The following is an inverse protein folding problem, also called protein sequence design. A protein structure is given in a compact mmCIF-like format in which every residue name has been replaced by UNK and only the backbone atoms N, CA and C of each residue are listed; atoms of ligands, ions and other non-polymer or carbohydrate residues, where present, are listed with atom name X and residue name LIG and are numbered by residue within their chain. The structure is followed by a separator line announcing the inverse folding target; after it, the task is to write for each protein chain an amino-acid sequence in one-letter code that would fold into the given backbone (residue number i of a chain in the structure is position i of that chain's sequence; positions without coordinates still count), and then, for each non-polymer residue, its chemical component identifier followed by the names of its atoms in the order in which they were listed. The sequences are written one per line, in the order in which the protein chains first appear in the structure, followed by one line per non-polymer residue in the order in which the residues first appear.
data_IF_492714303386
#
_entry.id   IF_492714303386
#
_cell.length_a   1.000
_cell.length_b   1.000
_cell.length_c   1.000
_cell.angle_alpha   90.00
_cell.angle_beta   90.00
_cell.angle_gamma   90.00
#
_symmetry.space_group_name_H-M   'P 1'
#
loop_
_entity.id
_entity.type
_entity.pdbx_description
1 polymer ?
#
# COMPACT_ATOMS: atom_id res chain seq x y z
N UNK A 1 -123.70 66.18 -173.75
CA UNK A 1 -122.88 65.26 -174.52
C UNK A 1 -122.60 64.00 -173.38
N UNK A 2 -122.35 62.85 -173.60
CA UNK A 2 -122.37 61.62 -172.49
C UNK A 2 -121.52 61.87 -171.55
N UNK A 3 -121.88 61.61 -170.23
CA UNK A 3 -121.48 61.59 -169.29
C UNK A 3 -120.01 60.58 -168.78
N UNK A 4 -119.51 59.68 -170.06
CA UNK A 4 -118.74 59.00 -170.42
C UNK A 4 -117.52 59.91 -170.63
N UNK A 5 -116.42 59.75 -169.97
CA UNK A 5 -114.91 60.85 -170.04
C UNK A 5 -114.67 60.18 -171.83
N UNK A 6 -114.26 61.37 -173.02
CA UNK A 6 -114.02 61.24 -173.95
C UNK A 6 -115.14 60.93 -175.07
N UNK A 7 -116.13 61.06 -174.60
CA UNK A 7 -117.76 60.99 -175.29
C UNK A 7 -118.35 62.03 -176.11
N UNK A 8 -118.11 62.78 -176.81
CA UNK A 8 -118.53 63.88 -177.41
C UNK A 8 -119.97 63.74 -178.12
N UNK A 9 -120.96 62.49 -178.47
CA UNK A 9 -122.12 62.40 -178.76
C UNK A 9 -122.88 62.79 -178.11
N UNK A 10 -124.26 63.56 -178.75
CA UNK A 10 -125.20 64.13 -178.15
C UNK A 10 -126.32 62.97 -177.41
N UNK A 11 -126.81 63.05 -176.42
CA UNK A 11 -127.74 62.21 -175.71
C UNK A 11 -128.71 62.71 -175.99
N UNK A 12 -129.96 61.79 -176.56
CA UNK A 12 -131.07 61.82 -177.01
C UNK A 12 -132.46 62.33 -176.33
N UNK A 13 -132.94 63.38 -177.10
CA UNK A 13 -133.63 63.93 -176.05
C UNK A 13 -135.45 63.60 -176.15
N UNK A 14 -135.35 62.29 -175.61
CA UNK A 14 -136.67 61.17 -175.30
C UNK A 14 -137.55 62.14 -173.96
N UNK A 15 -138.97 62.03 -174.07
CA UNK A 15 -139.98 62.46 -173.39
C UNK A 15 -140.16 62.07 -172.17
N UNK A 16 -140.17 62.81 -171.07
CA UNK A 16 -140.57 62.27 -169.71
C UNK A 16 -139.55 61.21 -168.74
N UNK A 17 -139.25 62.00 -168.17
CA UNK A 17 -138.46 60.87 -167.43
C UNK A 17 -137.22 61.56 -166.14
N UNK A 18 -136.01 61.15 -165.39
CA UNK A 18 -135.03 61.40 -165.28
C UNK A 18 -134.16 61.59 -166.38
N UNK A 19 -133.46 62.94 -166.29
CA UNK A 19 -132.20 63.05 -167.88
C UNK A 19 -131.41 61.70 -168.04
N UNK A 20 -131.63 61.29 -168.81
CA UNK A 20 -130.32 60.36 -169.54
C UNK A 20 -129.20 60.89 -169.49
N UNK A 21 -127.95 60.16 -168.51
CA UNK A 21 -126.68 60.80 -168.98
C UNK A 21 -125.65 60.24 -169.70
N UNK A 22 -126.35 59.50 -170.41
CA UNK A 22 -125.01 58.93 -171.23
C UNK A 22 -125.68 58.54 -173.00
N UNK A 23 -125.10 58.57 -173.77
CA UNK A 23 -126.06 58.65 -174.99
C UNK A 23 -126.47 57.06 -175.60
N UNK A 24 -126.13 55.88 -174.87
CA UNK A 24 -126.55 54.68 -174.84
C UNK A 24 -126.38 53.67 -174.34
N UNK A 25 -126.86 53.00 -173.12
CA UNK A 25 -126.44 51.58 -172.81
C UNK A 25 -125.03 51.37 -172.66
N UNK A 26 -124.15 50.55 -173.57
CA UNK A 26 -122.52 50.62 -173.27
C UNK A 26 -122.01 51.98 -172.73
N UNK A 27 -122.26 53.30 -172.66
CA UNK A 27 -121.53 54.28 -172.11
C UNK A 27 -121.72 53.99 -170.20
N UNK A 28 -123.06 54.12 -170.52
CA UNK A 28 -123.68 53.42 -168.84
C UNK A 28 -123.01 52.64 -168.06
N UNK A 29 -122.74 51.05 -168.65
CA UNK A 29 -121.89 50.07 -168.18
C UNK A 29 -120.67 50.66 -168.35
N UNK A 30 -120.12 50.77 -169.28
CA UNK A 30 -118.33 51.50 -169.03
C UNK A 30 -118.32 52.78 -167.96
N UNK A 31 -118.99 53.41 -167.55
CA UNK A 31 -119.20 54.30 -166.38
C UNK A 31 -119.09 53.70 -165.40
N UNK A 32 -119.85 52.23 -165.29
CA UNK A 32 -119.95 51.51 -164.06
C UNK A 32 -118.72 50.60 -163.89
N UNK A 33 -118.05 50.27 -164.87
CA UNK A 33 -117.24 49.68 -164.60
C UNK A 33 -115.71 50.25 -164.52
N UNK A 34 -115.83 51.82 -164.88
CA UNK A 34 -114.58 52.93 -164.65
C UNK A 34 -114.45 52.91 -163.33
N UNK A 35 -115.79 53.15 -162.61
CA UNK A 35 -115.98 53.25 -161.22
C UNK A 35 -115.37 52.41 -160.22
N UNK A 36 -116.26 50.96 -160.63
CA UNK A 36 -116.06 50.09 -159.75
C UNK A 36 -114.43 49.67 -159.84
N UNK A 37 -113.46 50.27 -161.01
CA UNK A 37 -111.85 49.98 -160.91
C UNK A 37 -111.11 51.04 -160.21
N UNK A 38 -112.12 52.41 -159.99
CA UNK A 38 -111.76 53.44 -159.01
C UNK A 38 -111.72 52.88 -157.62
N UNK A 39 -113.12 52.92 -157.49
CA UNK A 39 -113.50 51.96 -155.82
C UNK A 39 -112.28 51.07 -155.18
N UNK A 40 -111.94 50.24 -156.12
CA UNK A 40 -110.96 48.98 -155.82
C UNK A 40 -109.52 50.06 -155.91
N UNK A 41 -109.08 50.61 -156.56
CA UNK A 41 -107.78 51.09 -156.45
C UNK A 41 -108.04 52.03 -155.40
N UNK A 42 -108.98 52.14 -154.73
CA UNK A 42 -108.42 53.31 -153.30
C UNK A 42 -108.67 52.80 -151.96
N UNK A 43 -108.79 51.30 -152.11
CA UNK A 43 -108.96 50.30 -151.45
C UNK A 43 -107.64 49.29 -150.79
N UNK A 44 -107.27 48.81 -152.33
CA UNK A 44 -106.30 48.39 -152.71
C UNK A 44 -104.70 48.17 -152.39
N UNK A 45 -104.16 49.90 -152.51
CA UNK A 45 -103.39 50.36 -152.44
C UNK A 45 -102.72 50.53 -150.51
N UNK A 46 -104.04 51.22 -149.99
CA UNK A 46 -103.84 51.05 -148.57
C UNK A 46 -104.19 50.16 -148.24
N UNK A 47 -104.64 48.73 -148.36
CA UNK A 47 -104.48 47.67 -148.04
C UNK A 47 -102.71 47.01 -148.53
N UNK A 48 -101.77 47.31 -149.67
CA UNK A 48 -100.77 46.78 -149.68
C UNK A 48 -99.63 47.28 -149.09
N UNK A 49 -99.92 48.65 -148.25
CA UNK A 49 -99.04 49.46 -147.66
C UNK A 49 -99.69 49.11 -146.13
N UNK A 50 -100.39 48.36 -145.80
CA UNK A 50 -100.80 47.92 -144.70
C UNK A 50 -100.20 46.61 -144.56
N UNK A 51 -100.54 45.57 -145.18
CA UNK A 51 -99.92 44.33 -145.99
C UNK A 51 -97.70 44.53 -145.63
N UNK A 52 -97.54 45.47 -146.71
CA UNK A 52 -96.06 45.55 -146.25
C UNK A 52 -95.52 46.17 -145.06
N UNK A 53 -96.15 46.87 -144.50
CA UNK A 53 -96.38 47.18 -142.91
C UNK A 53 -96.40 45.75 -141.75
N UNK A 54 -97.58 44.75 -142.47
CA UNK A 54 -97.70 43.60 -141.54
C UNK A 54 -96.62 42.72 -141.71
N UNK A 55 -95.97 42.87 -142.59
CA UNK A 55 -94.83 41.87 -142.99
C UNK A 55 -93.31 42.32 -142.41
N UNK A 56 -93.23 43.75 -142.38
CA UNK A 56 -91.90 44.18 -141.79
C UNK A 56 -92.12 44.25 -140.38
N UNK A 57 -93.25 45.11 -139.71
CA UNK A 57 -92.79 44.92 -138.48
C UNK A 57 -92.68 43.56 -137.63
N UNK A 58 -93.22 42.50 -137.67
CA UNK A 58 -92.56 41.34 -137.11
C UNK A 58 -91.33 41.13 -137.09
N UNK A 59 -90.55 41.07 -138.59
CA UNK A 59 -88.85 41.35 -138.61
C UNK A 59 -88.57 42.22 -137.78
N UNK A 60 -88.83 43.22 -137.80
CA UNK A 60 -88.16 44.59 -137.02
C UNK A 60 -88.16 44.64 -135.63
N UNK A 61 -89.68 43.91 -135.12
CA UNK A 61 -89.67 43.47 -133.46
C UNK A 61 -89.02 41.91 -133.14
N UNK A 62 -88.90 41.07 -134.19
CA UNK A 62 -88.19 39.65 -133.64
C UNK A 62 -86.59 40.43 -133.41
N UNK A 63 -86.07 41.36 -134.61
CA UNK A 63 -85.10 41.96 -134.18
C UNK A 63 -84.47 43.27 -133.63
N UNK A 64 -85.67 43.90 -132.89
CA UNK A 64 -85.07 44.06 -131.67
C UNK A 64 -85.01 43.53 -130.35
N UNK A 65 -86.19 42.64 -130.14
CA UNK A 65 -86.44 40.99 -129.29
C UNK A 65 -84.95 40.28 -129.08
N UNK A 66 -84.16 39.87 -130.31
CA UNK A 66 -82.79 39.37 -129.98
C UNK A 66 -81.45 40.50 -129.94
N UNK A 67 -81.80 41.35 -130.24
CA UNK A 67 -81.10 42.62 -129.74
C UNK A 67 -81.52 42.81 -128.18
N UNK A 68 -82.69 42.96 -127.65
CA UNK A 68 -82.82 43.49 -126.02
C UNK A 68 -82.28 41.72 -125.69
N UNK A 69 -82.37 40.26 -126.20
CA UNK A 69 -81.67 39.30 -125.72
C UNK A 69 -80.33 39.23 -125.46
N UNK A 70 -79.73 39.54 -126.70
CA UNK A 70 -78.41 40.20 -126.62
C UNK A 70 -77.98 40.77 -125.34
N UNK A 71 -78.15 42.21 -125.49
CA UNK A 71 -78.49 43.10 -124.22
C UNK A 71 -78.32 42.68 -123.22
N UNK A 72 -79.36 41.53 -122.68
CA UNK A 72 -79.84 41.13 -121.71
C UNK A 72 -78.79 40.25 -121.24
N UNK A 73 -77.99 39.32 -121.97
CA UNK A 73 -77.30 38.47 -122.09
C UNK A 73 -76.13 38.84 -122.13
N UNK A 74 -75.54 40.27 -122.90
CA UNK A 74 -74.17 41.42 -122.41
C UNK A 74 -74.16 41.61 -121.06
N UNK A 75 -75.42 41.91 -120.24
CA UNK A 75 -75.80 42.56 -118.92
C UNK A 75 -75.23 41.40 -118.03
N UNK A 76 -75.95 40.79 -117.95
CA UNK A 76 -75.94 39.07 -117.21
C UNK A 76 -74.79 38.32 -117.06
N UNK A 77 -73.55 38.36 -117.91
CA UNK A 77 -72.37 38.30 -118.18
C UNK A 77 -71.24 39.42 -117.68
N UNK A 78 -71.81 40.30 -117.64
CA UNK A 78 -70.82 41.76 -116.89
C UNK A 78 -71.37 41.48 -115.50
N UNK A 79 -72.42 41.17 -115.13
CA UNK A 79 -73.15 41.51 -113.23
C UNK A 79 -72.19 40.38 -113.17
N UNK A 80 -72.59 38.69 -113.80
CA UNK A 80 -71.87 37.48 -113.25
C UNK A 80 -70.28 37.68 -113.22
N UNK A 81 -69.86 38.07 -114.47
CA UNK A 81 -67.99 38.25 -114.25
C UNK A 81 -67.80 39.37 -113.23
N UNK A 82 -68.88 40.67 -112.94
CA UNK A 82 -68.69 41.29 -111.44
C UNK A 82 -68.63 40.98 -110.28
N UNK A 83 -69.08 39.72 -109.78
CA UNK A 83 -70.15 39.08 -108.86
C UNK A 83 -68.93 37.88 -108.39
N UNK A 84 -68.42 37.62 -110.21
CA UNK A 84 -67.41 36.41 -109.55
C UNK A 84 -65.87 37.19 -109.03
N UNK A 85 -65.84 38.44 -109.56
CA UNK A 85 -64.42 39.36 -109.09
C UNK A 85 -64.65 39.88 -107.92
N UNK A 86 -65.81 39.97 -107.35
CA UNK A 86 -66.25 40.72 -105.87
C UNK A 86 -65.96 39.29 -104.80
N UNK A 87 -66.64 38.41 -106.04
CA UNK A 87 -66.88 36.70 -104.49
C UNK A 87 -65.42 36.06 -104.43
N UNK A 88 -64.10 36.43 -105.81
CA UNK A 88 -62.89 36.15 -105.29
C UNK A 88 -61.95 37.21 -104.78
N UNK A 89 -62.01 38.12 -104.37
CA UNK A 89 -61.53 39.89 -104.03
C UNK A 89 -61.92 39.29 -102.44
N UNK A 90 -63.21 39.06 -102.22
CA UNK A 90 -63.47 38.23 -100.68
C UNK A 90 -62.81 37.34 -100.21
N UNK A 91 -62.81 36.54 -101.21
CA UNK A 91 -62.45 35.34 -100.72
C UNK A 91 -60.45 35.14 -100.16
N UNK A 92 -59.99 36.04 -101.49
CA UNK A 92 -58.60 36.63 -101.43
C UNK A 92 -58.05 37.08 -100.37
N UNK A 93 -59.07 38.12 -100.01
CA UNK A 93 -58.91 39.21 -98.52
C UNK A 93 -59.67 38.32 -97.43
N UNK A 94 -60.36 37.57 -97.41
CA UNK A 94 -60.58 36.44 -96.37
C UNK A 94 -58.87 35.43 -95.89
N UNK A 95 -58.99 34.56 -97.26
CA UNK A 95 -57.57 33.77 -96.79
C UNK A 95 -55.96 34.43 -96.27
N UNK A 96 -56.14 36.17 -96.61
CA UNK A 96 -55.08 37.20 -96.32
C UNK A 96 -55.00 37.61 -94.92
N UNK A 97 -56.46 37.48 -94.52
CA UNK A 97 -56.45 37.81 -93.19
C UNK A 97 -56.22 36.52 -92.07
N UNK A 98 -56.72 35.66 -92.52
CA UNK A 98 -56.35 34.44 -92.11
C UNK A 98 -55.29 34.08 -92.02
N UNK A 99 -54.20 34.03 -93.30
CA UNK A 99 -52.82 33.65 -92.94
C UNK A 99 -52.00 35.44 -91.97
N UNK A 100 -52.62 36.59 -91.94
CA UNK A 100 -52.05 37.32 -91.13
C UNK A 100 -52.26 36.66 -89.28
N UNK A 101 -53.28 36.51 -89.16
CA UNK A 101 -54.18 35.72 -87.61
C UNK A 101 -52.95 34.28 -87.32
N UNK A 102 -52.82 33.57 -87.75
CA UNK A 102 -52.33 32.68 -88.16
C UNK A 102 -50.59 32.93 -88.08
N UNK A 103 -50.17 33.93 -89.00
CA UNK A 103 -48.62 34.17 -88.97
C UNK A 103 -48.78 35.44 -87.39
N UNK A 104 -49.28 35.96 -86.70
CA UNK A 104 -50.00 36.62 -85.55
C UNK A 104 -49.55 35.51 -84.57
N UNK A 105 -50.26 34.44 -84.57
CA UNK A 105 -50.60 33.58 -83.46
C UNK A 105 -49.47 32.47 -83.28
N UNK A 106 -48.47 32.35 -84.30
CA UNK A 106 -47.31 32.06 -84.74
C UNK A 106 -46.12 32.67 -83.55
N UNK A 107 -46.13 34.02 -84.21
CA UNK A 107 -45.27 34.82 -83.22
C UNK A 107 -45.45 34.79 -82.03
N UNK A 108 -46.98 35.05 -81.79
CA UNK A 108 -47.01 34.92 -80.17
C UNK A 108 -46.74 33.71 -79.26
N UNK A 109 -46.77 32.55 -79.99
CA UNK A 109 -46.52 31.28 -79.52
C UNK A 109 -44.71 30.80 -79.65
N UNK A 110 -44.38 31.83 -80.41
CA UNK A 110 -42.82 32.18 -80.43
C UNK A 110 -42.01 32.85 -79.21
N UNK A 111 -43.05 34.02 -79.16
CA UNK A 111 -42.52 34.89 -78.09
C UNK A 111 -42.68 34.26 -76.66
N UNK A 112 -43.65 33.41 -76.36
CA UNK A 112 -43.91 32.87 -75.27
C UNK A 112 -42.93 31.69 -75.00
N UNK A 113 -42.62 30.76 -76.20
CA UNK A 113 -41.71 30.00 -76.19
C UNK A 113 -40.57 30.19 -75.63
N UNK A 114 -40.04 31.31 -76.27
CA UNK A 114 -38.32 32.08 -75.85
C UNK A 114 -38.52 32.33 -74.33
N UNK A 115 -39.64 33.36 -73.73
CA UNK A 115 -39.92 33.70 -72.63
C UNK A 115 -39.49 32.41 -71.45
N UNK A 116 -40.71 31.22 -71.75
CA UNK A 116 -40.65 30.25 -70.91
C UNK A 116 -39.04 29.50 -71.13
N UNK A 117 -38.45 29.52 -72.22
CA UNK A 117 -37.32 28.70 -72.01
C UNK A 117 -36.06 30.13 -71.31
N UNK A 118 -36.18 31.01 -71.59
CA UNK A 118 -35.53 31.98 -71.00
C UNK A 118 -35.59 32.09 -68.96
N UNK A 119 -37.19 31.51 -69.44
CA UNK A 119 -37.76 31.54 -67.27
C UNK A 119 -36.44 30.14 -67.00
N UNK A 120 -36.69 29.19 -67.61
CA UNK A 120 -36.07 27.81 -67.54
C UNK A 120 -35.12 27.75 -67.60
N UNK A 121 -33.99 28.70 -68.27
CA UNK A 121 -32.79 29.01 -68.02
C UNK A 121 -32.09 29.61 -66.75
N UNK A 122 -32.68 30.70 -66.49
CA UNK A 122 -32.69 31.32 -64.71
C UNK A 122 -32.96 30.77 -63.74
N UNK A 123 -33.96 29.59 -63.79
CA UNK A 123 -34.52 28.98 -63.08
C UNK A 123 -33.32 27.71 -62.81
N UNK A 124 -33.19 27.65 -64.02
CA UNK A 124 -31.52 26.44 -64.12
C UNK A 124 -30.23 26.60 -63.24
N UNK A 125 -29.63 27.94 -64.09
CA UNK A 125 -28.41 28.56 -63.24
C UNK A 125 -29.01 28.85 -61.96
N UNK A 126 -30.24 29.17 -61.60
CA UNK A 126 -30.41 29.44 -59.81
C UNK A 126 -30.40 28.22 -59.21
N UNK A 127 -30.60 26.77 -59.70
CA UNK A 127 -30.57 25.43 -59.27
C UNK A 127 -28.75 25.30 -59.23
N UNK A 128 -28.44 25.32 -60.12
CA UNK A 128 -26.71 24.77 -60.48
C UNK A 128 -26.24 25.88 -58.99
N UNK A 129 -26.29 27.01 -58.94
CA UNK A 129 -25.56 27.81 -57.61
C UNK A 129 -26.18 27.20 -56.44
N UNK A 130 -26.98 27.36 -56.07
CA UNK A 130 -27.38 26.48 -55.06
C UNK A 130 -27.04 25.44 -54.56
N UNK A 131 -26.67 24.25 -55.27
CA UNK A 131 -26.30 23.03 -55.49
C UNK A 131 -24.72 23.11 -55.29
N UNK A 132 -24.20 24.05 -55.89
CA UNK A 132 -22.60 24.38 -56.08
C UNK A 132 -22.21 25.12 -54.56
N UNK A 133 -23.30 26.06 -53.83
CA UNK A 133 -22.95 26.72 -52.91
C UNK A 133 -23.49 25.53 -51.70
N UNK A 134 -24.48 24.54 -51.49
CA UNK A 134 -24.51 23.49 -50.89
C UNK A 134 -22.88 22.57 -50.99
N UNK A 135 -22.63 22.16 -52.03
CA UNK A 135 -21.41 21.54 -52.19
C UNK A 135 -20.17 21.85 -51.77
N UNK A 136 -19.92 23.18 -51.57
CA UNK A 136 -19.28 24.03 -50.90
C UNK A 136 -19.28 24.08 -49.90
N UNK A 137 -20.53 24.48 -48.75
CA UNK A 137 -20.77 24.29 -47.65
C UNK A 137 -20.68 22.92 -46.74
N UNK A 138 -21.16 21.66 -47.91
CA UNK A 138 -20.92 20.24 -47.35
C UNK A 138 -19.09 19.86 -46.95
N UNK A 139 -18.47 20.51 -47.91
CA UNK A 139 -17.06 20.77 -47.95
C UNK A 139 -16.55 21.57 -47.19
N UNK A 140 -16.59 22.38 -46.57
CA UNK A 140 -16.36 23.07 -45.58
C UNK A 140 -16.67 22.36 -44.30
N UNK A 141 -17.84 21.80 -44.05
CA UNK A 141 -18.52 21.29 -43.19
C UNK A 141 -17.60 19.93 -43.05
N UNK A 142 -17.51 19.30 -43.80
CA UNK A 142 -16.47 18.22 -43.21
C UNK A 142 -14.83 18.09 -43.37
N UNK A 143 -14.25 19.41 -43.67
CA UNK A 143 -13.09 19.75 -43.39
C UNK A 143 -12.56 20.13 -42.26
N UNK A 144 -13.78 21.15 -41.31
CA UNK A 144 -13.81 21.27 -40.33
C UNK A 144 -14.01 20.54 -39.15
N UNK A 145 -15.24 19.31 -39.71
CA UNK A 145 -15.16 18.00 -38.45
C UNK A 145 -14.07 16.80 -38.65
N UNK A 146 -13.32 16.92 -39.59
CA UNK A 146 -11.50 16.31 -40.09
C UNK A 146 -10.79 17.00 -38.89
N UNK A 147 -10.80 18.56 -39.02
CA UNK A 147 -9.76 19.26 -37.92
C UNK A 147 -9.97 18.99 -36.46
N UNK A 148 -11.23 19.14 -35.86
CA UNK A 148 -11.59 18.96 -34.94
C UNK A 148 -11.44 17.50 -34.44
N UNK A 149 -11.47 16.52 -34.95
CA UNK A 149 -11.86 15.25 -34.99
C UNK A 149 -9.69 15.13 -34.55
N UNK A 150 -9.30 15.40 -35.79
CA UNK A 150 -8.02 15.34 -35.33
C UNK A 150 -7.10 16.50 -34.24
N UNK A 151 -7.82 17.06 -33.66
CA UNK A 151 -7.64 18.04 -32.48
C UNK A 151 -8.13 17.24 -31.28
N UNK A 152 -8.90 15.99 -31.44
CA UNK A 152 -9.66 15.55 -30.51
C UNK A 152 -8.58 14.48 -30.25
N UNK A 153 -8.23 13.83 -31.37
CA UNK A 153 -7.14 12.68 -31.39
C UNK A 153 -5.91 12.64 -30.40
N UNK A 154 -5.45 14.30 -30.88
CA UNK A 154 -3.79 14.53 -30.75
C UNK A 154 -4.30 14.88 -28.75
N UNK A 155 -5.32 15.40 -28.64
CA UNK A 155 -5.74 15.50 -27.06
C UNK A 155 -5.93 14.32 -26.51
N UNK A 156 -6.38 13.39 -27.00
CA UNK A 156 -6.43 12.29 -25.89
C UNK A 156 -5.25 11.19 -26.02
N UNK A 157 -4.35 11.15 -27.59
CA UNK A 157 -3.15 10.88 -26.90
C UNK A 157 -2.25 11.85 -26.05
N UNK A 158 -2.13 12.62 -25.83
CA UNK A 158 -1.36 13.74 -24.65
C UNK A 158 -2.07 13.17 -23.53
N UNK A 159 -3.43 13.00 -23.51
CA UNK A 159 -3.91 12.67 -22.14
C UNK A 159 -3.23 11.62 -21.72
N UNK A 160 -2.98 10.02 -22.80
CA UNK A 160 -2.51 9.16 -22.61
C UNK A 160 -0.91 8.74 -22.16
N UNK A 161 0.10 10.08 -22.54
CA UNK A 161 1.12 9.78 -22.68
C UNK A 161 1.60 10.67 -21.28
N UNK A 162 0.14 11.42 -20.58
CA UNK A 162 0.52 11.80 -19.56
C UNK A 162 -0.18 10.68 -18.65
N UNK A 163 -0.85 10.07 -18.67
CA UNK A 163 -0.98 9.10 -17.69
C UNK A 163 -0.18 7.45 -17.60
N UNK A 164 0.10 7.63 -18.87
CA UNK A 164 1.65 6.64 -19.01
C UNK A 164 2.37 6.46 -18.03
N UNK A 165 3.16 8.11 -18.40
CA UNK A 165 4.34 9.26 -17.55
C UNK A 165 3.78 8.88 -15.72
N UNK A 166 2.34 9.19 -15.63
CA UNK A 166 1.89 9.24 -14.09
C UNK A 166 1.90 8.05 -13.35
N UNK A 167 1.70 7.15 -14.02
CA UNK A 167 1.73 5.12 -13.93
C UNK A 167 3.52 4.86 -13.78
N UNK A 168 4.43 5.59 -14.60
CA UNK A 168 5.25 5.04 -14.48
C UNK A 168 6.07 5.93 -13.00
N UNK A 169 5.78 6.82 -12.68
CA UNK A 169 5.86 8.03 -11.45
C UNK A 169 6.02 7.27 -10.51
N UNK A 170 4.27 7.00 -10.28
CA UNK A 170 4.07 5.89 -9.48
C UNK A 170 4.17 4.46 -8.50
N UNK A 171 4.91 4.03 -10.10
CA UNK A 171 5.74 2.30 -9.93
C UNK A 171 7.01 2.67 -8.99
N UNK A 172 7.56 3.22 -9.64
CA UNK A 172 8.93 4.02 -9.53
C UNK A 172 8.70 4.42 -7.33
N UNK A 173 7.49 4.94 -7.51
CA UNK A 173 7.74 5.54 -5.83
C UNK A 173 7.56 4.38 -5.17
N UNK A 174 6.52 3.85 -5.43
CA UNK A 174 6.21 2.14 -4.52
C UNK A 174 7.49 1.54 -4.54
N UNK A 175 8.48 1.57 -5.60
CA UNK A 175 9.42 0.43 -5.83
C UNK A 175 10.63 0.94 -5.03
N UNK A 176 10.86 2.43 -4.90
CA UNK A 176 11.57 2.95 -3.73
C UNK A 176 11.12 2.61 -2.90
N UNK A 177 9.86 2.86 -2.08
CA UNK A 177 9.59 2.44 -1.19
C UNK A 177 9.65 1.10 -0.31
N UNK A 178 9.00 0.16 -1.49
CA UNK A 178 9.28 -0.98 -0.94
C UNK A 178 10.70 -1.27 -0.78
N UNK A 179 11.80 -0.39 -1.58
CA UNK A 179 13.44 -0.59 -1.04
C UNK A 179 13.56 -0.17 0.23
N UNK A 180 13.10 0.94 0.26
CA UNK A 180 13.87 1.81 1.66
C UNK A 180 12.74 0.76 2.75
N UNK A 181 11.77 0.25 2.67
CA UNK A 181 11.74 -0.72 3.84
C UNK A 181 11.93 -2.26 3.95
N UNK A 182 12.67 -2.80 2.70
CA UNK A 182 13.43 -3.90 2.91
C UNK A 182 14.63 -3.53 3.07
N UNK A 183 14.94 -2.10 3.39
CA UNK A 183 16.28 -1.70 4.18
C UNK A 183 16.07 -1.45 5.66
N UNK A 184 15.18 -0.89 6.12
CA UNK A 184 14.86 -0.93 7.23
C UNK A 184 14.55 -2.16 8.02
N UNK A 185 13.67 -3.10 7.49
CA UNK A 185 13.46 -4.14 8.15
C UNK A 185 15.01 -5.47 8.72
N UNK A 186 16.00 -5.19 7.68
CA UNK A 186 17.61 -5.92 7.95
C UNK A 186 17.94 -4.86 8.86
N UNK A 187 18.06 -3.57 8.69
CA UNK A 187 18.60 -2.66 9.99
C UNK A 187 18.18 -2.90 11.21
N UNK A 188 16.93 -3.23 11.33
CA UNK A 188 16.41 -3.38 12.72
C UNK A 188 16.34 -4.90 12.99
N UNK A 189 16.73 -5.92 12.32
CA UNK A 189 17.08 -7.21 11.92
C UNK A 189 18.76 -7.34 12.42
N UNK A 190 19.48 -6.66 12.16
CA UNK A 190 20.75 -6.51 12.17
C UNK A 190 20.67 -6.06 14.05
N UNK A 191 19.87 -4.87 14.29
CA UNK A 191 20.48 -4.59 15.45
C UNK A 191 19.79 -5.03 16.45
N UNK A 192 18.55 -6.06 16.58
CA UNK A 192 17.97 -6.93 16.71
C UNK A 192 19.03 -7.95 17.57
N UNK A 193 20.12 -8.73 16.44
CA UNK A 193 20.74 -9.20 16.66
C UNK A 193 22.12 -9.14 17.08
N UNK A 194 22.27 -7.85 16.79
CA UNK A 194 23.81 -7.14 18.22
C UNK A 194 23.12 -6.58 19.66
N UNK A 195 21.70 -6.47 19.66
CA UNK A 195 20.88 -6.50 20.49
C UNK A 195 20.94 -7.85 21.59
N UNK A 196 21.02 -9.13 21.03
CA UNK A 196 20.59 -10.22 21.60
C UNK A 196 21.84 -10.69 21.48
N UNK A 197 23.03 -10.12 21.33
CA UNK A 197 24.28 -10.66 21.31
C UNK A 197 25.01 -9.86 22.84
N UNK A 198 24.96 -8.34 22.68
CA UNK A 198 25.15 -7.78 23.58
C UNK A 198 24.86 -8.18 25.21
N UNK A 199 23.79 -8.58 25.43
CA UNK A 199 22.99 -9.44 26.13
C UNK A 199 23.12 -10.53 26.92
N UNK A 200 23.50 -11.91 25.48
CA UNK A 200 24.19 -12.78 26.10
C UNK A 200 25.49 -12.57 26.50
N UNK A 201 26.91 -11.51 26.26
CA UNK A 201 27.69 -11.04 26.51
C UNK A 201 27.56 -10.45 28.31
N UNK A 202 26.69 -9.82 28.55
CA UNK A 202 26.25 -9.02 29.73
C UNK A 202 25.66 -10.30 30.91
N UNK A 203 25.41 -11.15 30.26
CA UNK A 203 24.68 -12.36 31.14
C UNK A 203 25.66 -13.36 31.95
N UNK A 204 26.87 -13.62 30.95
CA UNK A 204 28.32 -14.21 30.39
C UNK A 204 29.10 -13.32 31.60
N UNK A 205 28.91 -12.40 31.43
CA UNK A 205 30.18 -11.59 32.60
C UNK A 205 28.92 -11.37 33.52
N UNK A 206 28.16 -11.49 34.16
CA UNK A 206 27.21 -11.60 35.17
C UNK A 206 27.49 -12.58 35.72
N UNK A 207 27.43 -13.65 35.38
CA UNK A 207 27.35 -14.90 35.84
C UNK A 207 28.82 -15.39 36.34
N UNK A 208 29.87 -14.69 35.15
CA UNK A 208 31.30 -15.17 35.68
C UNK A 208 31.73 -14.29 37.33
N UNK A 209 31.24 -13.16 37.14
CA UNK A 209 31.10 -12.08 38.64
C UNK A 209 30.48 -12.79 39.46
N UNK A 210 29.45 -13.45 39.40
CA UNK A 210 29.14 -14.40 40.60
C UNK A 210 30.09 -15.16 40.91
N UNK A 211 30.09 -16.20 39.88
CA UNK A 211 31.80 -17.19 40.33
C UNK A 211 32.79 -16.67 40.78
N UNK A 212 33.16 -15.98 40.30
CA UNK A 212 34.42 -15.00 41.50
C UNK A 212 33.80 -14.12 42.93
N UNK A 213 32.84 -13.98 42.87
CA UNK A 213 32.55 -13.83 43.85
C UNK A 213 31.64 -14.67 45.43
N UNK A 214 30.99 -15.79 44.66
CA UNK A 214 31.40 -17.32 45.75
C UNK A 214 32.91 -17.41 46.10
N UNK A 215 33.32 -17.60 44.99
CA UNK A 215 35.00 -18.38 45.19
C UNK A 215 35.44 -17.17 46.11
N UNK A 216 35.52 -16.05 46.10
CA UNK A 216 36.26 -15.36 47.03
C UNK A 216 35.80 -14.84 48.43
N UNK A 217 34.03 -15.49 48.85
CA UNK A 217 33.59 -15.45 49.88
C UNK A 217 34.00 -17.16 50.45
N UNK A 218 33.72 -18.56 49.58
CA UNK A 218 34.60 -19.31 50.36
C UNK A 218 36.28 -18.96 50.26
N UNK A 219 37.05 -18.69 50.16
CA UNK A 219 38.52 -18.33 50.00
C UNK A 219 38.30 -17.56 51.47
N UNK A 220 37.51 -16.47 51.77
CA UNK A 220 37.25 -15.53 52.98
C UNK A 220 36.38 -16.29 54.58
N UNK A 221 35.60 -17.68 54.03
CA UNK A 221 35.59 -18.40 54.93
C UNK A 221 36.36 -19.72 55.34
N UNK A 222 37.16 -19.85 54.58
CA UNK A 222 38.46 -21.05 54.58
C UNK A 222 39.72 -19.89 55.21
N UNK A 223 39.62 -18.83 54.99
CA UNK A 223 40.71 -18.05 55.72
C UNK A 223 40.12 -17.61 57.31
N UNK A 224 39.42 -17.36 57.79
CA UNK A 224 38.42 -17.42 58.89
C UNK A 224 39.15 -18.44 59.76
N UNK A 225 38.04 -19.37 59.13
CA UNK A 225 38.82 -21.04 59.74
C UNK A 225 40.21 -21.35 60.05
N UNK A 226 40.98 -20.86 58.82
CA UNK A 226 42.85 -20.96 59.05
C UNK A 226 42.82 -19.91 60.27
N UNK A 227 42.59 -18.73 60.16
CA UNK A 227 42.59 -18.03 61.50
C UNK A 227 42.09 -18.67 62.85
N UNK A 228 41.13 -18.99 62.99
CA UNK A 228 40.13 -19.38 64.15
C UNK A 228 41.52 -20.95 64.33
N UNK A 229 41.32 -21.54 63.55
CA UNK A 229 42.64 -22.66 63.92
C UNK A 229 44.16 -22.31 64.66
N UNK A 230 44.60 -21.36 64.01
CA UNK A 230 45.96 -20.48 64.13
C UNK A 230 45.56 -20.18 65.79
N UNK A 231 44.54 -19.01 66.22
CA UNK A 231 44.50 -18.69 67.34
C UNK A 231 44.37 -20.05 68.27
N UNK A 232 43.73 -21.31 68.14
CA UNK A 232 43.40 -22.06 68.93
C UNK A 232 44.74 -23.27 69.19
N UNK A 233 45.60 -22.95 68.23
CA UNK A 233 47.25 -23.15 68.07
C UNK A 233 47.86 -22.41 69.19
N UNK A 234 48.16 -21.13 68.94
CA UNK A 234 48.49 -20.00 70.08
C UNK A 234 47.76 -20.11 71.41
N UNK A 235 46.61 -20.59 71.35
CA UNK A 235 46.25 -20.67 72.98
C UNK A 235 47.04 -21.65 73.72
N UNK A 236 46.87 -22.72 72.52
CA UNK A 236 46.93 -24.59 73.04
C UNK A 236 48.47 -24.69 73.33
N UNK A 237 49.81 -23.44 72.37
CA UNK A 237 51.05 -23.43 72.66
C UNK A 237 51.48 -22.49 74.01
N UNK A 238 50.37 -21.54 74.26
CA UNK A 238 50.41 -20.92 74.94
C UNK A 238 50.37 -21.24 76.78
N UNK A 239 49.19 -21.79 76.66
CA UNK A 239 48.98 -23.00 77.79
C UNK A 239 50.07 -23.91 78.03
N UNK A 240 50.87 -24.20 77.06
CA UNK A 240 51.85 -25.66 77.12
C UNK A 240 52.69 -24.41 77.92
N UNK A 241 53.19 -23.40 77.47
CA UNK A 241 54.03 -22.69 78.01
C UNK A 241 54.24 -22.21 79.38
N UNK A 242 52.22 -21.52 79.68
CA UNK A 242 52.15 -21.16 80.85
C UNK A 242 52.44 -22.78 81.84
N UNK A 243 51.99 -23.85 81.55
CA UNK A 243 51.93 -25.41 82.55
C UNK A 243 53.55 -25.42 82.33
N UNK A 244 54.67 -25.43 81.45
CA UNK A 244 56.03 -26.08 82.13
C UNK A 244 56.72 -24.43 82.42
N UNK A 245 56.25 -23.06 82.58
CA UNK A 245 56.88 -22.52 83.74
C UNK A 245 56.64 -22.63 84.79
N UNK A 246 55.20 -23.04 85.24
CA UNK A 246 54.50 -24.04 86.76
C UNK A 246 55.26 -25.16 87.44
N UNK A 247 55.60 -26.12 86.12
CA UNK A 247 56.79 -27.18 86.21
C UNK A 247 57.98 -26.78 87.16
N UNK A 248 58.44 -25.77 86.00
CA UNK A 248 60.08 -25.37 86.07
C UNK A 248 59.82 -24.39 87.44
N UNK A 249 59.03 -23.50 87.87
CA UNK A 249 58.53 -22.76 89.26
C UNK A 249 58.38 -24.07 90.33
N UNK A 250 57.65 -25.03 90.43
CA UNK A 250 57.53 -26.04 91.36
C UNK A 250 58.69 -26.91 91.35
N UNK A 251 59.37 -27.27 90.30
CA UNK A 251 60.89 -27.84 90.40
C UNK A 251 61.86 -26.94 91.19
N UNK A 252 62.16 -25.71 90.59
CA UNK A 252 62.96 -24.71 91.81
C UNK A 252 62.66 -24.52 92.79
N UNK A 253 61.11 -24.62 93.36
CA UNK A 253 60.62 -24.54 94.22
C UNK A 253 61.17 -26.15 94.99
N UNK A 254 60.91 -27.31 94.68
CA UNK A 254 61.25 -28.58 95.10
C UNK A 254 62.91 -28.20 95.22
N UNK A 255 63.96 -28.13 94.26
CA UNK A 255 65.42 -28.07 94.08
C UNK A 255 66.20 -26.90 95.59
N UNK A 256 64.82 -25.92 95.91
CA UNK A 256 65.06 -25.23 97.00
C UNK A 256 64.95 -26.10 98.48
N UNK A 257 63.86 -26.42 98.31
CA UNK A 257 63.19 -27.28 99.68
C UNK A 257 64.42 -28.42 99.69
N UNK A 258 64.87 -28.87 98.24
CA UNK A 258 65.77 -30.23 98.75
C UNK A 258 66.93 -29.63 99.28
N UNK A 259 67.56 -28.46 99.11
CA UNK A 259 68.76 -28.10 99.39
C UNK A 259 68.70 -27.66 100.75
N UNK A 260 67.64 -26.95 101.11
CA UNK A 260 67.54 -26.50 102.53
C UNK A 260 67.24 -27.75 103.46
N UNK A 261 66.53 -28.93 102.78
CA UNK A 261 66.93 -30.28 103.79
C UNK A 261 68.15 -31.00 103.49
N UNK A 262 69.03 -30.33 102.62
CA UNK A 262 70.38 -30.98 102.88
C UNK A 262 71.55 -30.50 103.65
N UNK A 263 71.10 -28.64 103.81
CA UNK A 263 71.55 -28.10 104.63
C UNK A 263 71.04 -28.81 106.67
N UNK A 264 69.46 -28.93 106.59
CA UNK A 264 69.12 -29.58 108.03
C UNK A 264 69.97 -30.79 108.13
N UNK A 265 70.22 -31.56 106.73
CA UNK A 265 70.86 -33.07 107.34
C UNK A 265 72.68 -32.74 107.38
N UNK A 266 72.96 -31.42 107.19
CA UNK A 266 73.93 -31.06 107.30
C UNK A 266 74.52 -31.14 108.62
N UNK A 267 73.56 -30.20 108.92
CA UNK A 267 73.35 -29.40 110.80
C UNK A 267 73.32 -30.87 111.46
N UNK A 268 72.39 -31.38 111.40
CA UNK A 268 72.17 -32.97 112.30
C UNK A 268 73.41 -33.38 112.51
N UNK A 269 73.62 -34.05 111.02
CA UNK A 269 75.00 -34.39 110.57
C UNK A 269 76.25 -33.84 111.76
N UNK A 270 76.41 -32.89 111.87
CA UNK A 270 77.84 -32.15 112.46
C UNK A 270 77.39 -32.17 113.94
N UNK A 271 75.68 -31.86 114.48
CA UNK A 271 75.52 -31.93 115.95
C UNK A 271 75.49 -33.38 116.25
N UNK A 272 75.31 -34.84 115.51
CA UNK A 272 75.48 -35.90 115.83
C UNK A 272 77.12 -36.10 115.91
N UNK A 273 77.73 -35.36 115.28
CA UNK A 273 79.30 -35.60 114.87
C UNK A 273 79.73 -34.98 116.19
N UNK A 274 79.41 -34.05 117.00
CA UNK A 274 79.64 -32.86 117.65
C UNK A 274 78.96 -33.73 119.66
N UNK A 275 78.00 -34.35 119.48
CA UNK A 275 77.94 -35.32 120.39
C UNK A 275 78.52 -36.87 120.52
N UNK A 276 79.36 -36.72 119.32
CA UNK A 276 79.85 -38.45 119.51
C UNK A 276 81.31 -37.81 120.04
N UNK A 277 81.80 -36.76 119.64
CA UNK A 277 83.12 -36.06 120.31
C UNK A 277 83.42 -35.72 121.60
N UNK A 278 81.86 -35.78 122.47
CA UNK A 278 81.24 -35.36 123.35
C UNK A 278 81.72 -36.50 124.32
N UNK A 279 80.84 -37.63 123.63
CA UNK A 279 80.27 -38.95 124.65
C UNK A 279 81.69 -39.40 124.85
N UNK A 280 82.29 -39.91 123.45
CA UNK A 280 84.27 -40.13 123.91
C UNK A 280 85.10 -39.42 124.07
N UNK A 281 85.19 -38.42 124.56
CA UNK A 281 85.76 -37.82 126.21
C UNK A 281 85.04 -37.90 127.45
N UNK A 282 83.82 -37.88 126.93
CA UNK A 282 83.17 -38.66 128.61
C UNK A 282 83.80 -39.68 129.31
N UNK A 283 83.79 -40.71 128.23
CA UNK A 283 83.94 -42.15 127.99
C UNK A 283 85.46 -42.06 128.83
N UNK A 284 86.38 -41.21 128.13
CA UNK A 284 87.73 -41.26 128.33
C UNK A 284 88.10 -40.56 129.51
N UNK A 285 86.80 -39.56 130.18
CA UNK A 285 87.04 -38.87 131.49
C UNK A 285 86.46 -40.59 132.43
N UNK A 286 85.47 -41.28 132.17
CA UNK A 286 85.33 -42.60 132.66
C UNK A 286 86.76 -43.36 132.97
N UNK A 287 87.13 -43.71 132.03
CA UNK A 287 88.54 -44.83 132.21
C UNK A 287 89.57 -44.38 132.70
N UNK A 288 90.01 -42.55 132.91
CA UNK A 288 90.72 -42.09 133.49
C UNK A 288 90.86 -42.52 134.80
N UNK A 289 89.24 -41.94 135.09
CA UNK A 289 88.39 -42.05 136.96
C UNK A 289 88.36 -43.49 137.21
N UNK A 290 88.09 -44.74 136.45
CA UNK A 290 88.15 -46.28 136.68
C UNK A 290 89.72 -46.74 136.96
N UNK A 291 91.19 -45.65 136.21
CA UNK A 291 92.37 -46.49 136.19
C UNK A 291 92.91 -45.64 137.83
N UNK A 292 92.31 -44.68 138.09
CA UNK A 292 92.95 -43.84 139.56
C UNK A 292 92.44 -44.88 140.54
N UNK A 293 90.95 -45.59 141.01
CA UNK A 293 90.31 -45.84 141.57
C UNK A 293 91.00 -47.03 142.00
N UNK A 294 91.28 -48.31 140.77
CA UNK A 294 92.35 -49.16 140.43
C UNK A 294 93.60 -49.11 141.61
N UNK A 295 93.75 -48.11 140.80
CA UNK A 295 95.37 -47.42 141.47
C UNK A 295 95.84 -47.45 142.76
N UNK A 296 94.35 -46.98 143.63
CA UNK A 296 93.92 -47.03 144.95
C UNK A 296 94.03 -48.08 145.38
N UNK A 297 93.21 -49.31 145.45
CA UNK A 297 93.11 -50.44 145.37
C UNK A 297 94.38 -51.49 145.73
N UNK A 298 95.11 -51.53 144.40
CA UNK A 298 96.18 -52.18 144.91
C UNK A 298 96.87 -51.64 145.94
N UNK A 299 97.29 -50.28 146.25
CA UNK A 299 97.91 -49.64 147.74
C UNK A 299 97.28 -50.14 148.85
N UNK A 300 96.03 -49.99 149.04
CA UNK A 300 95.21 -50.77 149.84
C UNK A 300 95.50 -51.94 150.79
N UNK A 301 95.40 -52.48 148.92
CA UNK A 301 95.46 -53.90 149.18
C UNK A 301 97.31 -54.38 149.73
N UNK A 302 98.18 -53.47 149.09
CA UNK A 302 99.57 -54.06 149.48
C UNK A 302 99.71 -53.47 151.20
N UNK A 303 99.12 -52.68 151.89
CA UNK A 303 99.39 -51.71 153.00
C UNK A 303 98.76 -52.79 153.91
N UNK A 304 97.53 -53.23 153.56
CA UNK A 304 97.10 -54.73 154.43
C UNK A 304 97.94 -55.91 154.14
N UNK A 305 98.36 -56.04 153.47
CA UNK A 305 99.69 -57.22 153.60
C UNK A 305 100.33 -57.11 154.50
N UNK A 306 101.16 -55.86 154.53
CA UNK A 306 102.10 -55.50 155.05
C UNK A 306 101.81 -55.94 156.64
N UNK A 307 100.64 -55.18 156.97
CA UNK A 307 100.04 -55.37 158.44
C UNK A 307 100.04 -56.93 159.12
N UNK A 308 99.56 -57.67 157.93
CA UNK A 308 99.24 -59.14 158.71
C UNK A 308 100.84 -60.08 158.83
N UNK A 309 101.83 -59.47 158.43
CA UNK A 309 102.83 -60.09 158.39
C UNK A 309 103.74 -59.51 159.80
N UNK A 310 103.36 -58.53 160.26
CA UNK A 310 103.88 -57.37 161.53
C UNK A 310 102.42 -58.23 162.83
N UNK A 311 101.15 -58.55 162.41
CA UNK A 311 100.15 -59.16 163.05
C UNK A 311 100.68 -60.66 163.33
N UNK A 312 101.20 -61.23 162.36
CA UNK A 312 101.88 -62.81 162.63
C UNK A 312 103.39 -62.84 163.68
N UNK A 313 104.36 -61.91 163.38
CA UNK A 313 105.31 -61.98 164.00
C UNK A 313 105.27 -61.52 165.68
N UNK A 314 104.01 -60.69 166.13
CA UNK A 314 103.70 -59.93 167.36
C UNK A 314 103.50 -61.29 168.01
N UNK A 315 102.47 -62.33 166.96
CA UNK A 315 102.09 -63.78 167.84
C UNK A 315 102.88 -64.48 167.86
N UNK A 316 103.79 -65.24 167.24
CA UNK A 316 104.79 -66.01 167.50
C UNK A 316 105.78 -65.53 169.20
N UNK A 317 105.63 -64.15 169.01
CA UNK A 317 106.45 -63.75 170.53
C UNK A 317 105.51 -63.94 171.61
N UNK A 318 104.89 -63.72 171.29
CA UNK A 318 103.45 -63.84 172.82
C UNK A 318 103.48 -65.31 173.23
N UNK A 319 103.42 -66.50 172.06
CA UNK A 319 102.86 -68.31 171.64
C UNK A 319 104.63 -68.83 172.45
N UNK A 320 105.38 -68.16 172.31
CA UNK A 320 106.83 -68.34 172.92
C UNK A 320 106.88 -68.28 174.59
N UNK A 321 106.47 -67.12 175.16
CA UNK A 321 106.35 -66.56 176.30
C UNK A 321 105.15 -67.36 177.20
N UNK A 322 104.37 -67.55 176.55
CA UNK A 322 102.98 -68.75 177.19
C UNK A 322 103.46 -70.44 177.18
N UNK A 323 104.39 -70.71 176.14
CA UNK A 323 104.90 -72.24 176.43
C UNK A 323 105.42 -72.18 177.01
N UNK A 324 106.55 -71.49 177.69
CA UNK A 324 107.66 -71.72 178.47
C UNK A 324 106.97 -71.63 180.10
N UNK A 325 105.88 -70.93 180.11
CA UNK A 325 104.70 -70.85 181.76
C UNK A 325 104.03 -72.00 181.72
N UNK A 326 103.21 -71.93 180.51
CA UNK A 326 102.69 -73.33 180.40
C UNK A 326 103.05 -74.97 180.77
N UNK A 327 104.58 -75.40 180.57
CA UNK A 327 105.33 -76.74 180.67
C UNK A 327 105.67 -77.14 182.11
N UNK A 328 105.25 -76.25 182.91
CA UNK A 328 105.67 -76.35 184.22
C UNK A 328 105.08 -76.57 185.30
N UNK A 329 103.77 -75.96 185.03
CA UNK A 329 102.92 -75.46 185.81
C UNK A 329 101.21 -76.49 185.80
N UNK A 330 100.90 -77.53 186.30
CA UNK A 330 99.44 -78.14 186.54
C UNK A 330 99.66 -78.74 185.31
N UNK A 331 100.42 -80.10 185.46
CA UNK A 331 100.08 -81.30 186.38
C UNK A 331 98.72 -81.46 186.78
N UNK A 332 98.33 -82.40 187.07
CA UNK A 332 96.48 -82.97 187.91
C UNK A 332 95.54 -82.14 186.92
N UNK A 333 95.36 -83.05 185.98
CA UNK A 333 94.26 -82.99 185.04
C UNK A 333 93.18 -83.78 185.59
N UNK A 334 92.09 -84.21 184.50
CA UNK A 334 90.81 -84.37 184.59
C UNK A 334 89.17 -83.13 184.70
N UNK A 335 88.13 -83.16 184.10
CA UNK A 335 87.99 -82.43 182.83
C UNK A 335 86.66 -82.05 182.73
N UNK A 336 86.15 -81.80 181.38
CA UNK A 336 84.69 -81.81 180.31
C UNK A 336 83.48 -80.87 180.76
N UNK A 337 82.47 -81.31 179.61
CA UNK A 337 81.21 -80.55 179.91
C UNK A 337 81.33 -78.82 179.62
N UNK A 338 81.04 -78.42 179.28
CA UNK A 338 79.96 -78.19 177.73
C UNK A 338 80.18 -77.36 176.53
N UNK A 339 78.87 -77.53 175.28
CA UNK A 339 79.08 -76.48 174.20
C UNK A 339 77.24 -76.05 174.27
N UNK A 340 77.02 -75.16 173.12
CA UNK A 340 76.83 -75.41 171.48
C UNK A 340 76.82 -74.01 170.42
N UNK A 341 76.77 -74.43 169.40
CA UNK A 341 76.31 -73.85 168.07
C UNK A 341 76.03 -72.50 167.37
N UNK A 342 76.23 -72.70 166.00
CA UNK A 342 75.95 -71.65 164.99
C UNK A 342 74.82 -71.74 164.65
N UNK A 343 74.32 -71.33 163.38
CA UNK A 343 74.40 -70.74 162.24
C UNK A 343 74.29 -69.29 162.29
N UNK A 344 74.54 -68.30 160.88
CA UNK A 344 75.68 -68.49 159.62
C UNK A 344 74.52 -68.56 158.15
N UNK A 345 74.05 -67.62 157.59
CA UNK A 345 73.23 -67.57 156.00
C UNK A 345 73.84 -66.31 155.73
N UNK A 346 73.59 -65.68 154.14
CA UNK A 346 74.08 -66.52 153.07
C UNK A 346 72.55 -66.72 152.63
N UNK A 347 72.36 -66.31 151.30
CA UNK A 347 72.95 -65.55 150.19
C UNK A 347 71.78 -63.90 150.13
N UNK A 348 71.91 -63.30 148.74
CA UNK A 348 72.17 -63.10 146.89
C UNK A 348 72.76 -62.15 146.31
N UNK A 349 73.31 -62.20 145.58
CA UNK A 349 73.53 -62.53 143.86
C UNK A 349 71.96 -62.02 143.43
N UNK A 350 72.25 -61.39 142.21
CA UNK A 350 73.55 -60.75 141.55
C UNK A 350 73.02 -59.60 140.94
N UNK A 351 73.14 -58.62 140.40
CA UNK A 351 73.32 -57.45 139.35
C UNK A 351 74.32 -56.83 138.99
#
# INVERSE_FOLDING_TARGET
MCALAGCDLPVPSGRRGRPAKYCGKAHADQASRDRRAADVAEVEEPLRQAEALAQTVPAAITTLQERLGQLQELLSKAQNGALNRVNRADAEARAARQDSADAEARADAADAARIAAEQAAVAARRAQRAAEDDAAAARAAAEQTRADAAEAIEAHRQARETAERAQATAEAARDAKTTELRRAERAHEDERTRLHAAARTQAELTESLRSDLTRAWDALAGAREALATANGEIRAQRTRAEAAERAARTAQEAERAAATRVEELTEQMTALQADNKKTARDLAAEHAALGAAQAVQAKLEADLAAVRIEASTQRERAARAEADLAAAFAASGFPDDRPPSPPRDQEQSAT
#
